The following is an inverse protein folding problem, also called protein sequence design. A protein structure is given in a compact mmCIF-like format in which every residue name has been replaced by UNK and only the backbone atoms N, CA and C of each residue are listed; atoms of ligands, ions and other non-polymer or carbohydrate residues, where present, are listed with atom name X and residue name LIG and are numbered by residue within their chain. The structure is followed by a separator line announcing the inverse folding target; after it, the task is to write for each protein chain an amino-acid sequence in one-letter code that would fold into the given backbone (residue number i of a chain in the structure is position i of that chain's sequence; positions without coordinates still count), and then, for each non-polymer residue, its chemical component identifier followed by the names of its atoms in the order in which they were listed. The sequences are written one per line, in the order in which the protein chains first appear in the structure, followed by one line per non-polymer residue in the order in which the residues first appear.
data_IF_610833312530
#
_entry.id   IF_610833312530
#
_cell.length_a   1.000
_cell.length_b   1.000
_cell.length_c   1.000
_cell.angle_alpha   90.00
_cell.angle_beta   90.00
_cell.angle_gamma   90.00
#
_symmetry.space_group_name_H-M   'P 1'
#
loop_
_entity.id
_entity.type
_entity.pdbx_description
1 polymer ?
#
# COMPACT_ATOMS: atom_id res chain seq x y z
N UNK A 1 -10.51 -14.77 18.68
CA UNK A 1 -9.26 -13.96 19.25
C UNK A 1 -8.10 -14.14 18.32
N UNK A 2 -7.29 -13.72 18.39
CA UNK A 2 -5.85 -13.72 17.78
C UNK A 2 -5.15 -14.76 17.11
N UNK A 3 -4.76 -15.55 18.44
CA UNK A 3 -4.53 -17.20 18.84
C UNK A 3 -4.76 -17.85 17.80
N UNK A 4 -6.40 -17.95 17.44
CA UNK A 4 -6.73 -18.83 16.30
C UNK A 4 -6.45 -18.70 14.93
N UNK A 5 -5.65 -17.58 15.03
CA UNK A 5 -5.25 -17.25 13.04
C UNK A 5 -3.53 -17.79 13.39
N UNK A 6 -3.54 -18.12 11.91
CA UNK A 6 -2.17 -18.79 11.56
C UNK A 6 -1.58 -17.67 10.49
N UNK A 7 -0.41 -17.44 10.26
CA UNK A 7 -0.06 -16.69 9.02
C UNK A 7 0.11 -18.01 7.71
N UNK A 8 -0.61 -17.67 6.97
CA UNK A 8 -0.42 -18.50 5.55
C UNK A 8 0.53 -18.25 4.58
N UNK A 9 1.89 -19.30 4.67
CA UNK A 9 2.73 -19.44 3.59
C UNK A 9 2.33 -18.68 2.46
N UNK A 10 3.23 -18.50 1.92
CA UNK A 10 3.44 -18.42 0.12
C UNK A 10 3.17 -19.66 0.05
N UNK A 11 2.07 -19.50 -1.04
CA UNK A 11 1.45 -21.26 -1.78
C UNK A 11 2.79 -21.65 -2.66
N UNK A 12 2.60 -23.17 -2.92
CA UNK A 12 2.89 -23.50 -4.45
C UNK A 12 2.14 -23.63 -5.43
N UNK A 13 2.70 -23.12 -6.85
CA UNK A 13 1.67 -23.10 -7.34
C UNK A 13 2.15 -24.10 -8.63
N UNK A 14 1.62 -24.01 -9.93
CA UNK A 14 2.00 -25.04 -11.34
C UNK A 14 3.26 -24.29 -11.19
N UNK A 15 3.90 -23.59 -11.13
CA UNK A 15 4.59 -21.96 -11.86
C UNK A 15 5.91 -22.05 -11.13
N UNK A 16 5.75 -22.37 -9.79
CA UNK A 16 6.78 -22.18 -8.16
C UNK A 16 5.88 -21.05 -7.50
N UNK A 17 6.60 -20.47 -6.65
CA UNK A 17 6.07 -20.17 -5.32
C UNK A 17 6.36 -18.30 -5.68
N UNK A 18 5.48 -17.58 -5.99
CA UNK A 18 5.27 -16.24 -5.73
C UNK A 18 4.51 -15.15 -4.62
N UNK A 19 5.26 -14.41 -3.97
CA UNK A 19 4.48 -13.07 -3.43
C UNK A 19 3.75 -12.24 -4.35
N UNK A 20 2.11 -11.95 -4.30
CA UNK A 20 1.61 -11.29 -5.14
C UNK A 20 1.30 -10.07 -4.15
N UNK A 21 1.20 -10.28 -2.80
CA UNK A 21 0.94 -9.00 -1.91
C UNK A 21 1.63 -7.95 -0.67
N UNK A 22 2.95 -8.64 -0.64
CA UNK A 22 3.58 -8.08 -0.13
C UNK A 22 4.81 -7.24 -1.16
N UNK A 23 5.41 -6.24 -1.23
CA UNK A 23 6.10 -5.38 -1.97
C UNK A 23 7.38 -5.31 -1.09
N UNK A 24 8.62 -5.19 -1.73
CA UNK A 24 9.56 -4.60 -0.93
C UNK A 24 9.83 -3.30 -1.17
N UNK A 25 10.36 -2.75 0.04
CA UNK A 25 10.19 -1.05 -0.44
C UNK A 25 8.99 -0.53 0.43
N UNK A 26 9.46 0.76 0.93
CA UNK A 26 8.41 2.12 1.25
C UNK A 26 7.88 2.18 -0.17
N UNK A 27 6.52 2.52 -0.46
CA UNK A 27 5.92 3.33 -1.81
C UNK A 27 6.11 5.14 -1.20
N UNK A 28 5.72 5.59 -2.43
CA UNK A 28 6.09 7.01 -2.15
C UNK A 28 4.41 6.92 -2.34
N UNK A 29 3.56 7.50 -1.34
CA UNK A 29 1.46 7.75 -2.57
C UNK A 29 2.03 9.25 -2.33
N UNK A 30 1.72 9.27 -4.10
CA UNK A 30 1.70 10.81 -4.37
C UNK A 30 0.53 11.29 -4.02
N UNK A 31 0.06 12.49 -4.07
CA UNK A 31 -1.59 13.38 -4.06
C UNK A 31 -1.84 13.04 -2.78
N UNK A 32 -1.39 12.79 -2.02
CA UNK A 32 -1.99 12.86 -0.13
C UNK A 32 -2.73 14.00 0.20
N UNK A 33 -1.60 15.09 -0.55
CA UNK A 33 -2.21 16.59 -0.48
C UNK A 33 -2.63 17.24 -1.80
N UNK A 34 -3.40 18.57 -2.11
CA UNK A 34 -3.29 19.21 -3.09
C UNK A 34 -3.56 20.49 -2.15
N UNK A 35 -3.12 21.79 -2.88
CA UNK A 35 -3.17 22.85 -2.85
C UNK A 35 -3.87 23.45 -4.22
N UNK A 36 -4.61 24.17 -3.82
CA UNK A 36 -5.64 24.55 -5.29
C UNK A 36 -5.19 25.77 -5.19
N UNK A 37 -5.42 26.63 -6.46
CA UNK A 37 -5.73 28.35 -6.52
C UNK A 37 -5.81 29.24 -5.47
N UNK A 38 -7.18 28.52 -5.08
CA UNK A 38 -7.78 29.47 -3.84
C UNK A 38 -6.72 29.62 -2.47
N UNK A 39 -6.20 28.93 -2.67
CA UNK A 39 -5.31 29.40 -1.43
C UNK A 39 -4.57 30.60 -1.14
N UNK A 40 -4.98 30.96 -0.04
CA UNK A 40 -4.27 32.93 -0.04
C UNK A 40 -3.13 32.92 -0.02
N UNK A 41 -2.30 31.57 0.69
CA UNK A 41 -0.91 31.32 1.76
C UNK A 41 -0.46 30.08 1.55
N UNK A 42 0.05 29.91 0.22
CA UNK A 42 0.57 28.18 -0.10
C UNK A 42 1.28 28.25 0.58
N UNK A 43 2.53 28.94 0.81
CA UNK A 43 4.06 28.82 1.18
C UNK A 43 3.51 28.60 2.93
N UNK A 44 2.50 29.45 3.62
CA UNK A 44 2.64 29.00 4.74
C UNK A 44 1.68 27.43 5.57
N UNK A 45 0.93 27.26 4.45
CA UNK A 45 0.28 26.02 4.42
C UNK A 45 1.54 24.90 3.48
N UNK A 46 2.05 25.13 3.22
CA UNK A 46 3.52 24.49 3.09
C UNK A 46 4.43 24.20 4.79
N UNK A 47 4.71 25.28 4.78
CA UNK A 47 5.39 25.26 6.22
C UNK A 47 4.72 24.25 7.14
N UNK A 48 3.02 24.68 7.56
CA UNK A 48 2.94 23.74 8.18
C UNK A 48 2.36 22.24 8.43
N UNK A 49 2.82 21.90 6.99
CA UNK A 49 2.62 20.60 6.72
C UNK A 49 4.46 20.01 6.77
N UNK A 50 4.76 20.96 6.34
CA UNK A 50 6.48 20.51 6.49
C UNK A 50 6.89 19.69 7.98
N UNK A 51 6.17 20.76 9.05
CA UNK A 51 6.23 20.23 10.54
C UNK A 51 6.17 18.65 10.34
N UNK A 52 4.54 17.92 9.96
CA UNK A 52 3.94 16.45 10.45
C UNK A 52 5.54 15.97 9.69
N UNK A 53 6.45 16.06 8.99
CA UNK A 53 7.03 15.24 8.43
C UNK A 53 8.36 15.19 9.58
N UNK A 54 8.37 15.62 11.01
CA UNK A 54 8.97 15.33 12.14
C UNK A 54 8.56 14.24 13.06
N UNK A 55 9.32 13.01 13.31
CA UNK A 55 9.34 11.73 13.62
C UNK A 55 8.32 12.38 14.89
N UNK A 56 8.60 12.66 15.52
CA UNK A 56 8.25 12.85 16.89
C UNK A 56 6.36 13.41 16.38
N UNK A 57 6.51 14.44 15.58
CA UNK A 57 4.50 14.56 14.74
C UNK A 57 3.89 13.63 14.12
N UNK A 58 5.24 12.69 13.62
CA UNK A 58 4.46 11.96 12.42
C UNK A 58 3.82 10.60 13.63
N UNK A 59 4.47 10.41 13.98
CA UNK A 59 4.20 9.41 15.32
C UNK A 59 2.91 9.70 16.44
N UNK A 60 2.78 10.86 16.31
CA UNK A 60 1.90 11.53 17.38
C UNK A 60 0.49 11.47 15.85
N UNK A 61 0.59 11.71 14.79
CA UNK A 61 -0.49 12.00 13.52
C UNK A 61 -0.96 10.50 13.30
N UNK A 62 -0.09 9.28 13.44
CA UNK A 62 -0.33 7.92 13.10
C UNK A 62 -1.66 7.75 14.04
N UNK A 63 -0.77 7.30 15.31
CA UNK A 63 -1.26 6.76 16.65
C UNK A 63 -2.16 7.58 17.58
N UNK A 64 -1.67 8.64 18.01
CA UNK A 64 -2.31 9.37 18.36
C UNK A 64 -1.31 10.29 19.32
N UNK A 65 -2.07 11.75 20.33
CA UNK A 65 -1.03 12.31 20.94
C UNK A 65 -0.60 11.48 22.35
N UNK A 66 0.58 12.32 22.58
CA UNK A 66 1.56 11.74 24.12
C UNK A 66 0.37 12.45 25.16
N UNK A 67 0.54 11.94 26.04
CA UNK A 67 -1.12 11.86 26.97
C UNK A 67 -2.01 11.22 26.64
N UNK A 68 -2.69 10.85 25.49
CA UNK A 68 -3.47 10.25 25.06
C UNK A 68 -3.29 8.47 24.92
N UNK A 69 -2.46 8.80 23.42
CA UNK A 69 -2.07 7.48 23.17
C UNK A 69 -1.07 7.12 23.89
N UNK A 70 0.19 7.77 23.69
CA UNK A 70 1.33 7.45 24.19
C UNK A 70 1.16 7.91 25.92
N UNK A 71 1.67 6.94 26.49
CA UNK A 71 1.23 7.44 28.36
C UNK A 71 2.60 7.16 28.96
N UNK A 72 3.51 6.43 28.70
CA UNK A 72 4.89 5.95 28.97
C UNK A 72 5.79 5.62 28.32
N UNK A 73 6.81 6.37 28.72
CA UNK A 73 8.58 5.70 28.05
C UNK A 73 9.00 4.17 28.82
N UNK A 74 9.59 3.71 28.14
CA UNK A 74 10.38 2.63 28.74
C UNK A 74 11.82 2.79 29.15
N UNK A 75 12.60 2.53 29.92
CA UNK A 75 14.39 2.41 30.24
C UNK A 75 14.84 2.96 28.83
N UNK A 76 14.86 2.91 27.73
CA UNK A 76 15.28 3.21 26.32
C UNK A 76 14.83 4.26 25.94
N UNK A 77 13.93 4.98 26.39
CA UNK A 77 12.89 6.33 25.86
C UNK A 77 12.27 5.85 25.09
N UNK A 78 11.55 4.24 24.37
CA UNK A 78 10.73 4.48 24.00
C UNK A 78 9.39 4.84 24.32
N UNK A 79 8.54 4.89 23.42
CA UNK A 79 7.18 5.58 23.93
C UNK A 79 6.21 3.97 23.71
N UNK A 80 5.11 3.93 25.17
CA UNK A 80 4.53 3.01 25.18
C UNK A 80 2.87 3.18 24.39
N UNK A 81 2.32 2.34 23.80
CA UNK A 81 0.78 3.09 23.26
C UNK A 81 0.27 2.26 24.86
N UNK A 82 -1.08 3.24 25.06
CA UNK A 82 -1.85 2.85 26.05
C UNK A 82 -2.66 1.29 25.82
N UNK A 83 -2.42 0.92 27.05
CA UNK A 83 -2.96 -0.50 27.06
C UNK A 83 -4.83 -0.57 26.93
N UNK A 84 -5.40 -1.49 26.51
CA UNK A 84 -6.61 -1.70 26.34
C UNK A 84 -7.73 -1.10 28.13
N UNK A 85 -6.91 -2.17 29.00
CA UNK A 85 -6.99 -1.46 30.23
C UNK A 85 -7.18 -0.29 30.78
N UNK A 86 -5.95 0.41 30.40
CA UNK A 86 -6.06 2.16 30.61
C UNK A 86 -7.40 2.72 29.67
N UNK A 87 -6.84 2.20 28.30
CA UNK A 87 -8.03 2.76 27.54
C UNK A 87 -9.55 3.06 28.00
N UNK A 88 -10.16 1.44 28.47
CA UNK A 88 -10.87 1.55 29.07
C UNK A 88 -11.64 2.09 30.58
N UNK A 89 -10.79 2.27 31.09
CA UNK A 89 -10.34 2.91 32.49
C UNK A 89 -10.53 4.58 32.24
N UNK A 90 -9.54 5.20 31.23
CA UNK A 90 -9.66 6.77 31.40
C UNK A 90 -10.69 6.85 30.18
N UNK A 91 -10.83 6.28 29.07
CA UNK A 91 -12.07 7.12 28.07
C UNK A 91 -13.03 6.03 27.74
N UNK A 92 -13.61 5.00 28.30
CA UNK A 92 -14.37 4.23 28.05
C UNK A 92 -14.71 3.42 26.60
N UNK A 93 -13.16 3.13 26.04
CA UNK A 93 -13.28 2.42 25.27
C UNK A 93 -11.76 1.91 25.30
N UNK A 94 -11.91 0.57 23.71
CA UNK A 94 -10.18 0.06 23.77
C UNK A 94 -9.41 1.18 23.13
N UNK A 95 -7.93 0.84 23.03
CA UNK A 95 -6.93 1.76 22.45
C UNK A 95 -7.00 1.81 21.20
N UNK A 96 -7.26 0.84 20.26
CA UNK A 96 -8.01 0.77 18.86
C UNK A 96 -8.66 1.97 18.77
N UNK A 97 -9.97 2.17 19.13
CA UNK A 97 -10.64 3.05 19.33
C UNK A 97 -10.09 4.52 19.52
N UNK A 98 -9.41 4.42 20.49
CA UNK A 98 -8.76 5.84 21.27
C UNK A 98 -7.60 6.56 19.81
N UNK A 99 -7.06 5.48 19.43
CA UNK A 99 -6.28 5.33 17.98
C UNK A 99 -6.83 6.19 16.64
N UNK A 100 -8.36 5.41 16.87
CA UNK A 100 -8.83 5.54 15.54
C UNK A 100 -9.98 7.33 15.90
N UNK A 101 -9.56 7.73 16.97
CA UNK A 101 -10.41 9.38 17.27
C UNK A 101 -9.23 9.92 16.67
N UNK A 102 -7.96 10.13 17.00
CA UNK A 102 -6.70 10.71 16.96
C UNK A 102 -5.96 10.60 15.95
N UNK A 103 -5.39 9.47 14.96
CA UNK A 103 -4.76 9.27 14.07
C UNK A 103 -5.85 10.17 13.00
N UNK A 104 -4.75 10.87 12.45
CA UNK A 104 -4.99 11.56 11.20
C UNK A 104 -4.15 11.27 10.05
N UNK A 105 -5.27 11.81 9.05
CA UNK A 105 -4.70 11.54 7.52
C UNK A 105 -4.13 12.39 7.07
N UNK A 106 -3.30 12.15 6.08
CA UNK A 106 -2.33 13.17 5.05
C UNK A 106 -1.15 13.01 5.11
N UNK A 107 -0.14 14.24 4.12
CA UNK A 107 1.02 13.83 3.88
C UNK A 107 1.77 13.81 5.37
N UNK A 108 2.43 12.55 5.44
CA UNK A 108 3.44 12.06 6.63
C UNK A 108 4.53 11.03 6.05
N UNK A 109 5.83 11.17 6.70
CA UNK A 109 6.47 10.12 5.84
C UNK A 109 7.24 9.58 7.55
N UNK A 110 6.63 7.84 7.40
CA UNK A 110 7.24 6.97 8.48
C UNK A 110 7.79 5.77 7.71
N UNK A 111 9.54 6.23 8.36
CA UNK A 111 10.57 5.06 7.99
C UNK A 111 10.32 4.02 9.31
N UNK A 112 10.83 3.04 8.84
CA UNK A 112 10.87 1.50 9.57
C UNK A 112 11.59 1.83 10.86
N UNK A 113 12.73 2.73 10.82
CA UNK A 113 13.63 3.43 11.90
C UNK A 113 12.82 3.70 13.01
N UNK A 114 12.22 4.84 12.96
CA UNK A 114 10.95 5.63 13.51
C UNK A 114 10.28 4.33 14.78
N UNK A 115 10.01 3.34 13.90
CA UNK A 115 9.41 2.08 15.01
C UNK A 115 10.01 1.77 15.85
N UNK A 116 11.42 1.51 15.37
CA UNK A 116 12.73 1.16 16.05
C UNK A 116 12.82 1.69 17.18
N UNK A 117 13.05 3.06 16.89
CA UNK A 117 13.97 4.40 17.60
C UNK A 117 12.54 5.32 18.67
N UNK A 118 11.66 5.06 18.11
CA UNK A 118 10.34 5.93 19.10
C UNK A 118 9.11 5.67 19.72
N UNK A 119 9.11 4.55 19.65
CA UNK A 119 8.08 3.61 20.63
C UNK A 119 7.91 1.75 20.36
N UNK A 120 7.43 1.16 21.65
CA UNK A 120 7.76 -0.05 22.12
C UNK A 120 6.13 -0.99 21.24
N UNK A 121 7.00 -1.60 19.87
CA UNK A 121 6.14 -2.24 19.11
C UNK A 121 5.37 -3.58 19.90
N UNK A 122 4.06 -3.34 19.70
CA UNK A 122 3.45 -4.37 20.54
C UNK A 122 3.71 -5.94 20.19
N UNK A 123 3.84 -6.67 20.93
CA UNK A 123 4.14 -8.22 20.61
C UNK A 123 3.77 -9.09 19.60
N UNK A 124 2.62 -8.85 19.10
CA UNK A 124 1.76 -9.22 18.25
C UNK A 124 1.93 -8.64 16.95
N UNK A 125 2.30 -7.06 16.55
CA UNK A 125 3.10 -6.74 15.66
C UNK A 125 4.50 -7.22 15.10
N UNK A 126 5.59 -7.60 16.12
CA UNK A 126 6.51 -8.46 16.34
C UNK A 126 6.40 -9.41 15.75
N UNK A 127 5.20 -10.10 16.31
CA UNK A 127 4.81 -11.83 15.54
C UNK A 127 4.54 -11.54 14.00
N UNK A 128 3.78 -10.80 13.67
CA UNK A 128 3.13 -10.35 12.59
C UNK A 128 4.94 -10.10 11.38
N UNK A 129 5.73 -9.19 11.69
CA UNK A 129 6.46 -8.91 10.82
C UNK A 129 7.72 -10.36 11.05
N UNK A 130 7.61 -10.78 11.94
CA UNK A 130 8.76 -12.23 12.09
C UNK A 130 8.00 -13.24 10.78
N UNK A 131 6.46 -13.48 11.04
CA UNK A 131 5.80 -14.50 9.71
C UNK A 131 5.98 -13.92 8.56
N UNK A 132 6.01 -12.45 8.20
CA UNK A 132 6.35 -11.94 7.35
C UNK A 132 7.83 -12.04 6.67
N UNK A 133 8.70 -12.02 7.38
CA UNK A 133 10.09 -11.81 6.94
C UNK A 133 10.36 -13.10 6.41
N UNK A 134 9.79 -14.40 7.95
CA UNK A 134 10.00 -15.68 7.37
C UNK A 134 9.36 -16.70 6.37
N UNK A 135 7.96 -15.83 5.73
CA UNK A 135 7.36 -16.68 4.98
C UNK A 135 6.71 -16.36 3.78
N UNK A 136 7.14 -14.85 4.02
CA UNK A 136 6.96 -13.71 2.64
C UNK A 136 7.90 -13.41 1.78
N UNK A 137 8.90 -12.73 2.77
CA UNK A 137 9.74 -11.68 2.20
C UNK A 137 10.66 -13.00 1.45
N UNK A 138 11.14 -14.19 1.56
CA UNK A 138 11.81 -15.08 0.39
C UNK A 138 11.54 -14.98 -0.63
N UNK A 139 10.47 -14.55 -1.07
CA UNK A 139 9.66 -14.70 -2.23
C UNK A 139 9.31 -13.72 -3.16
N UNK A 140 9.86 -12.70 -2.51
CA UNK A 140 9.45 -11.31 -2.86
C UNK A 140 10.34 -11.16 -4.57
N UNK A 141 11.27 -11.54 -4.65
CA UNK A 141 12.08 -11.57 -5.44
C UNK A 141 11.51 -12.32 -6.95
N UNK A 142 10.55 -12.84 -6.90
CA UNK A 142 9.66 -13.56 -7.75
C UNK A 142 8.45 -13.05 -8.11
N UNK A 143 7.96 -11.90 -7.48
CA UNK A 143 7.13 -11.14 -8.01
C UNK A 143 7.40 -9.72 -8.70
N UNK A 144 7.27 -9.20 -9.43
CA UNK A 144 7.10 -7.95 -10.32
C UNK A 144 6.30 -7.25 -10.09
N UNK A 145 6.60 -6.06 -9.72
CA UNK A 145 4.82 -5.05 -9.45
C UNK A 145 5.50 -3.71 -10.27
N UNK A 146 4.58 -3.29 -11.06
CA UNK A 146 4.80 -1.94 -11.79
C UNK A 146 5.18 -1.29 -10.78
N UNK A 147 5.85 0.12 -11.34
CA UNK A 147 6.33 0.86 -10.56
C UNK A 147 5.23 1.61 -10.37
N UNK A 148 5.45 2.98 -8.92
CA UNK A 148 4.56 3.59 -8.91
C UNK A 148 4.76 5.03 -9.47
N UNK A 149 6.20 5.15 -9.09
CA UNK A 149 6.93 6.42 -9.64
C UNK A 149 6.82 6.64 -11.32
N UNK A 150 6.35 5.75 -12.12
CA UNK A 150 6.04 5.87 -13.28
C UNK A 150 5.19 7.11 -13.91
N UNK A 151 6.12 7.84 -14.61
CA UNK A 151 5.17 9.23 -14.46
C UNK A 151 4.49 9.21 -16.57
N UNK A 152 3.09 9.56 -16.22
CA UNK A 152 1.98 9.47 -17.14
C UNK A 152 2.24 10.91 -18.20
N UNK A 153 1.92 10.91 -19.09
CA UNK A 153 1.90 11.96 -20.13
C UNK A 153 0.51 12.24 -19.96
N UNK A 154 -0.08 14.19 -20.75
CA UNK A 154 -1.56 13.84 -20.43
C UNK A 154 -2.34 12.83 -21.45
N UNK A 155 -1.85 12.37 -22.84
CA UNK A 155 -2.55 11.85 -23.78
C UNK A 155 -2.40 10.51 -22.98
N UNK A 156 -1.74 9.50 -22.09
CA UNK A 156 -1.68 8.28 -21.74
C UNK A 156 -3.02 8.85 -20.35
N UNK A 157 -3.15 9.54 -19.93
CA UNK A 157 -3.75 9.85 -18.46
C UNK A 157 -5.39 9.82 -19.13
N UNK A 158 -5.35 10.50 -20.15
CA UNK A 158 -6.78 10.64 -20.99
C UNK A 158 -6.82 9.59 -21.46
N UNK A 159 -6.14 8.59 -22.27
CA UNK A 159 -6.44 6.81 -22.61
C UNK A 159 -6.64 6.40 -21.41
N UNK A 160 -6.06 6.34 -20.44
CA UNK A 160 -6.62 5.41 -18.93
C UNK A 160 -7.92 6.16 -18.60
N UNK A 161 -8.37 7.26 -18.42
CA UNK A 161 -9.39 7.74 -17.95
C UNK A 161 -10.44 7.19 -18.88
N UNK A 162 -10.40 7.49 -19.91
CA UNK A 162 -11.42 6.38 -20.98
C UNK A 162 -11.96 4.85 -20.93
N UNK A 163 -11.13 4.26 -20.46
CA UNK A 163 -10.77 2.97 -20.61
C UNK A 163 -10.94 1.94 -19.21
N UNK A 164 -10.54 2.94 -18.04
CA UNK A 164 -10.20 1.78 -17.08
C UNK A 164 -11.19 1.78 -15.88
N UNK A 165 -12.43 2.45 -16.33
CA UNK A 165 -13.49 1.94 -15.36
C UNK A 165 -14.14 0.77 -15.87
N UNK A 166 -14.52 0.94 -17.11
CA UNK A 166 -15.61 -0.07 -17.92
C UNK A 166 -14.31 -1.31 -17.73
N UNK A 167 -13.22 -1.05 -18.32
CA UNK A 167 -12.20 -2.56 -18.38
C UNK A 167 -11.94 -3.31 -16.42
N UNK A 168 -12.12 -2.46 -15.43
CA UNK A 168 -12.26 -2.77 -14.11
C UNK A 168 -13.24 -3.32 -13.90
N UNK A 169 -14.50 -2.56 -14.37
CA UNK A 169 -15.66 -3.14 -13.52
C UNK A 169 -16.17 -4.56 -14.49
N UNK A 170 -15.93 -4.94 -15.58
CA UNK A 170 -15.69 -5.52 -16.24
C UNK A 170 -14.78 -7.43 -15.92
N UNK A 171 -13.48 -6.60 -15.71
CA UNK A 171 -12.69 -7.65 -14.83
C UNK A 171 -13.85 -8.58 -13.53
N UNK A 172 -13.60 -7.42 -12.73
CA UNK A 172 -14.53 -7.46 -11.46
C UNK A 172 -15.88 -8.65 -11.50
N UNK A 173 -16.65 -7.71 -12.21
CA UNK A 173 -17.72 -9.33 -12.56
C UNK A 173 -17.59 -9.88 -13.33
N UNK A 174 -16.56 -10.44 -14.11
CA UNK A 174 -16.29 -11.87 -14.30
C UNK A 174 -15.61 -12.57 -13.70
N UNK A 175 -14.84 -12.26 -12.72
CA UNK A 175 -14.02 -12.69 -11.45
C UNK A 175 -15.50 -13.33 -10.54
N UNK A 176 -16.42 -12.13 -10.07
CA UNK A 176 -17.06 -12.51 -9.57
C UNK A 176 -18.00 -14.01 -9.75
N UNK A 177 -18.49 -13.85 -11.24
CA UNK A 177 -19.59 -14.89 -12.01
C UNK A 177 -18.50 -15.91 -11.53
N UNK A 178 -17.29 -16.19 -12.41
CA UNK A 178 -16.32 -17.40 -12.10
C UNK A 178 -16.03 -18.25 -10.65
N UNK A 179 -15.97 -17.45 -9.74
CA UNK A 179 -15.94 -17.51 -8.20
C UNK A 179 -17.05 -18.05 -7.69
N UNK A 180 -18.90 -18.00 -8.17
CA UNK A 180 -19.35 -17.98 -7.47
C UNK A 180 -19.95 -19.42 -8.62
N UNK A 181 -20.02 -19.44 -9.58
CA UNK A 181 -21.05 -20.81 -10.59
C UNK A 181 -20.06 -21.57 -11.25
N UNK A 182 -18.59 -21.17 -11.06
CA UNK A 182 -17.12 -21.75 -11.92
C UNK A 182 -17.84 -21.70 -13.63
N UNK A 183 -16.80 -22.79 -14.11
CA UNK A 183 -17.81 -22.59 -15.43
C UNK A 183 -16.15 -21.99 -16.26
N UNK A 184 -14.90 -21.72 -15.69
CA UNK A 184 -13.70 -21.08 -16.65
C UNK A 184 -13.34 -22.60 -17.85
N UNK A 185 -13.48 -22.26 -18.79
CA UNK A 185 -12.96 -23.24 -20.20
C UNK A 185 -12.28 -22.52 -20.96
N UNK A 186 -11.61 -23.17 -21.98
CA UNK A 186 -10.64 -22.61 -22.64
C UNK A 186 -11.47 -21.45 -23.72
N UNK A 187 -13.36 -21.82 -24.17
CA UNK A 187 -14.01 -21.23 -24.73
C UNK A 187 -14.10 -19.92 -24.38
N UNK A 188 -14.57 -19.84 -22.76
CA UNK A 188 -15.07 -18.68 -22.17
C UNK A 188 -14.21 -17.49 -21.89
N UNK A 189 -12.87 -18.04 -22.38
CA UNK A 189 -11.36 -17.46 -21.56
C UNK A 189 -11.20 -16.99 -22.57
N UNK A 190 -10.92 -17.49 -23.45
CA UNK A 190 -10.88 -16.66 -25.07
C UNK A 190 -11.83 -15.20 -25.49
N UNK A 191 -13.15 -15.52 -25.10
CA UNK A 191 -14.44 -14.98 -25.23
C UNK A 191 -13.96 -13.73 -23.97
N UNK A 192 -13.73 -14.27 -22.89
CA UNK A 192 -13.42 -13.15 -22.03
C UNK A 192 -11.87 -11.92 -22.31
N UNK A 193 -10.92 -12.58 -23.38
CA UNK A 193 -10.17 -11.97 -23.81
C UNK A 193 -10.15 -11.26 -24.81
N UNK A 194 -11.17 -11.41 -25.47
CA UNK A 194 -11.16 -11.04 -26.80
C UNK A 194 -12.58 -9.39 -26.47
N UNK A 195 -13.40 -9.87 -25.18
CA UNK A 195 -14.36 -8.72 -24.81
C UNK A 195 -13.40 -7.48 -23.65
N UNK A 196 -12.02 -7.58 -23.33
CA UNK A 196 -11.28 -7.05 -22.48
C UNK A 196 -10.51 -6.15 -23.93
N UNK A 197 -10.42 -6.83 -24.78
CA UNK A 197 -9.44 -5.76 -26.50
C UNK A 197 -11.01 -4.76 -26.34
N UNK A 198 -12.39 -4.96 -26.51
CA UNK A 198 -13.15 -3.85 -26.82
C UNK A 198 -13.10 -3.09 -25.51
N UNK A 199 -12.61 -3.22 -24.39
CA UNK A 199 -12.40 -2.10 -23.39
C UNK A 199 -11.52 -2.01 -23.69
N UNK A 200 -10.56 -1.68 -24.34
CA UNK A 200 -9.36 -0.62 -24.47
C UNK A 200 -7.80 -1.94 -23.93
N UNK A 201 -8.24 -3.03 -23.43
CA UNK A 201 -6.82 -3.52 -23.09
C UNK A 201 -5.71 -3.19 -23.48
N UNK A 202 -5.42 -3.68 -24.77
CA UNK A 202 -4.42 -2.84 -25.96
C UNK A 202 -4.07 -1.24 -25.59
N UNK A 203 -4.63 -0.40 -25.98
CA UNK A 203 -4.60 1.04 -25.27
C UNK A 203 -3.88 1.66 -23.68
N UNK A 204 -4.77 0.74 -23.02
CA UNK A 204 -4.50 0.61 -21.72
C UNK A 204 -2.89 0.04 -21.25
N UNK A 205 -2.62 -0.83 -21.84
CA UNK A 205 -1.19 -2.12 -22.24
C UNK A 205 -0.08 -0.84 -22.84
N UNK A 206 -0.54 0.02 -23.78
CA UNK A 206 0.53 0.58 -23.99
C UNK A 206 0.91 1.81 -23.63
N UNK A 207 -0.40 2.50 -23.15
CA UNK A 207 -0.39 3.51 -21.87
C UNK A 207 0.75 3.08 -20.66
N UNK A 208 0.48 2.10 -20.44
CA UNK A 208 1.16 1.84 -19.09
C UNK A 208 2.76 1.30 -19.32
N UNK A 209 2.69 0.77 -20.81
CA UNK A 209 4.15 0.17 -21.13
C UNK A 209 4.89 1.38 -21.25
N UNK A 210 4.82 2.33 -22.18
CA UNK A 210 5.23 3.76 -22.28
C UNK A 210 6.06 4.51 -21.16
N UNK A 211 4.69 5.00 -20.35
CA UNK A 211 5.44 5.26 -18.93
C UNK A 211 6.36 4.39 -18.33
N UNK A 212 6.10 2.76 -18.01
CA UNK A 212 7.57 2.14 -17.65
C UNK A 212 8.35 2.19 -18.58
N UNK A 213 8.40 2.19 -19.26
CA UNK A 213 9.55 2.40 -20.63
C UNK A 213 10.44 3.62 -20.10
N UNK A 214 10.03 4.80 -20.17
CA UNK A 214 10.68 6.37 -19.59
C UNK A 214 10.63 5.64 -18.16
N UNK A 215 10.33 5.63 -16.72
CA UNK A 215 11.05 5.33 -15.86
C UNK A 215 12.31 4.19 -15.61
N UNK A 216 11.97 2.86 -16.28
CA UNK A 216 13.44 2.08 -16.98
C UNK A 216 14.41 3.04 -17.29
N UNK A 217 14.37 3.82 -18.17
CA UNK A 217 15.38 4.51 -18.72
C UNK A 217 15.73 5.49 -17.89
N UNK A 218 15.09 6.67 -16.67
CA UNK A 218 16.07 6.91 -15.60
C UNK A 218 16.49 6.72 -14.65
N UNK A 219 15.55 5.50 -14.19
CA UNK A 219 15.85 4.58 -13.04
C UNK A 219 17.13 3.37 -13.27
N UNK A 220 17.44 3.89 -14.61
CA UNK A 220 18.79 2.60 -15.01
C UNK A 220 18.21 1.23 -14.46
N UNK A 221 16.95 0.67 -13.86
CA UNK A 221 16.55 -0.39 -13.89
C UNK A 221 16.38 -1.83 -15.39
N UNK A 222 17.36 -2.20 -15.56
CA UNK A 222 17.62 -3.23 -16.52
C UNK A 222 17.23 -4.67 -16.23
N UNK A 223 15.75 -4.28 -15.37
CA UNK A 223 14.67 -5.27 -15.88
C UNK A 223 14.20 -5.54 -16.87
N UNK A 224 13.46 -4.81 -17.95
CA UNK A 224 13.58 -4.68 -19.02
C UNK A 224 13.89 -5.66 -19.98
N UNK A 225 15.23 -5.91 -19.78
CA UNK A 225 15.95 -6.69 -20.99
C UNK A 225 15.40 -8.17 -20.67
N UNK A 226 14.85 -8.76 -19.51
CA UNK A 226 14.61 -10.30 -19.22
C UNK A 226 13.00 -10.70 -19.73
N UNK A 227 12.17 -9.82 -20.40
CA UNK A 227 11.12 -9.78 -20.57
C UNK A 227 10.84 -9.87 -22.23
N UNK A 228 11.86 -9.60 -22.95
CA UNK A 228 11.96 -9.57 -24.34
C UNK A 228 12.66 -10.86 -24.97
N UNK A 229 12.80 -12.15 -24.26
CA UNK A 229 13.17 -13.49 -24.30
C UNK A 229 12.87 -14.70 -23.78
N UNK A 230 11.40 -14.27 -23.60
CA UNK A 230 10.54 -15.54 -23.01
C UNK A 230 9.82 -15.72 -23.94
#
# INVERSE_FOLDING_TARGET
HAEDYVFLPVLEGPHGSYNVTVRDGGGINSGSLSITSACESPINLLKFYDQWYAPENVMQLQYGPIDVYFTSQDENGLWKSITDEEAQEKFGKSAGEVKSEYEVYGPKLILSDYYANTFEMEPRAVDRLTDLYDYWMPFVKNTTSYPIDCVYTQDELDTIDKWRVDFENYVSEQEALWLRDGGITDESWNAYKETLKSYGLEDLLEAYQNAYDRYAQVSGDSSADAQSAA
#
